data_IF_628500460335
#
_entry.id   IF_628500460335
#
_cell.length_a   1.000
_cell.length_b   1.000
_cell.length_c   1.000
_cell.angle_alpha   90.00
_cell.angle_beta   90.00
_cell.angle_gamma   90.00
#
_symmetry.space_group_name_H-M   'P 1'
#
loop_
_entity.id
_entity.type
_entity.pdbx_description
1 polymer ?
#
# COMPACT_ATOMS: atom_id res chain seq x y z
N UNK A 1 17.51 -3.75 -6.24
CA UNK A 1 16.27 -4.07 -5.20
C UNK A 1 15.29 -5.10 -5.64
N UNK A 2 14.96 -5.87 -5.04
CA UNK A 2 13.93 -6.82 -5.64
C UNK A 2 12.42 -6.52 -4.90
N UNK A 3 11.32 -6.91 -5.53
CA UNK A 3 9.80 -6.49 -4.79
C UNK A 3 9.11 -7.90 -4.70
N UNK A 4 8.76 -8.06 -3.23
CA UNK A 4 8.70 -9.63 -3.34
C UNK A 4 7.05 -9.71 -2.70
N UNK A 5 6.02 -10.47 -2.83
CA UNK A 5 5.00 -10.65 -2.32
C UNK A 5 5.14 -11.53 -1.26
N UNK A 6 4.50 -10.96 -0.21
CA UNK A 6 4.79 -11.61 1.71
C UNK A 6 3.57 -11.89 1.92
N UNK A 7 3.47 -13.30 2.26
CA UNK A 7 2.48 -13.85 2.98
C UNK A 7 3.12 -13.94 4.84
N UNK A 8 4.35 -13.50 5.08
CA UNK A 8 4.61 -13.18 6.39
C UNK A 8 5.48 -11.91 6.56
N UNK A 9 5.35 -11.42 7.95
CA UNK A 9 6.08 -9.59 8.02
C UNK A 9 6.15 -10.21 9.59
N UNK A 10 7.92 -10.97 9.49
CA UNK A 10 8.36 -10.28 11.21
C UNK A 10 8.58 -8.94 11.30
N UNK A 11 8.09 -9.24 12.59
CA UNK A 11 7.99 -7.63 12.95
C UNK A 11 9.30 -6.84 12.97
N UNK A 12 10.37 -7.33 13.25
CA UNK A 12 11.62 -6.53 12.95
C UNK A 12 12.20 -5.93 11.52
N UNK A 13 11.51 -6.93 10.65
CA UNK A 13 11.67 -6.30 9.21
C UNK A 13 11.30 -5.05 8.80
N UNK A 14 10.48 -4.63 9.61
CA UNK A 14 9.83 -3.31 9.38
C UNK A 14 9.60 -2.25 10.61
N UNK A 15 11.10 -2.49 11.04
CA UNK A 15 11.77 -1.67 12.50
C UNK A 15 11.74 -0.71 11.91
N UNK A 16 12.52 -0.56 11.10
CA UNK A 16 13.30 0.95 10.44
C UNK A 16 12.14 2.01 9.71
N UNK A 17 11.30 1.52 8.57
CA UNK A 17 9.65 2.01 8.44
C UNK A 17 9.21 2.49 9.16
N UNK A 18 8.64 1.32 10.28
CA UNK A 18 7.86 2.14 11.70
C UNK A 18 8.47 3.15 12.16
N UNK A 19 9.86 3.38 12.43
CA UNK A 19 10.81 4.36 13.66
C UNK A 19 10.69 5.30 12.54
N UNK A 20 10.75 5.54 11.55
CA UNK A 20 11.16 6.66 10.05
C UNK A 20 9.90 7.42 10.21
N UNK A 21 8.61 6.49 10.09
CA UNK A 21 7.32 7.07 9.55
C UNK A 21 6.56 7.73 10.98
N UNK A 22 6.90 7.15 11.81
CA UNK A 22 6.59 7.83 13.59
C UNK A 22 7.29 9.16 13.60
N UNK A 23 8.68 9.45 13.14
CA UNK A 23 9.43 10.64 13.53
C UNK A 23 8.96 11.62 12.60
N UNK A 24 8.30 11.27 11.80
CA UNK A 24 7.61 11.90 10.65
C UNK A 24 5.95 12.35 10.93
N UNK A 25 5.47 12.00 12.09
CA UNK A 25 4.30 12.25 12.81
C UNK A 25 2.69 11.42 12.06
N UNK A 26 3.25 10.28 10.89
CA UNK A 26 2.71 9.11 11.01
C UNK A 26 2.44 8.26 11.50
N UNK A 27 0.93 7.48 11.75
CA UNK A 27 0.91 6.26 12.10
C UNK A 27 0.45 4.68 11.34
N UNK A 28 0.56 5.41 10.11
CA UNK A 28 -0.45 4.38 9.58
C UNK A 28 0.70 2.97 9.50
N UNK A 29 1.87 3.14 9.80
CA UNK A 29 3.28 1.73 9.60
C UNK A 29 2.69 1.40 10.87
N UNK A 30 2.78 1.29 12.53
CA UNK A 30 2.54 1.33 13.04
C UNK A 30 1.66 0.70 13.44
N UNK A 31 0.58 0.91 12.84
CA UNK A 31 -0.86 0.46 12.62
C UNK A 31 -0.40 -0.84 11.84
N UNK A 32 0.12 -0.97 10.51
CA UNK A 32 0.18 -2.21 9.76
C UNK A 32 1.16 -2.99 11.11
N UNK A 33 1.95 -2.82 11.25
CA UNK A 33 2.73 -3.56 12.35
C UNK A 33 1.71 -4.33 13.59
N UNK A 34 1.21 -3.94 14.27
CA UNK A 34 0.16 -4.43 15.09
C UNK A 34 -1.09 -5.15 14.66
N UNK A 35 -1.62 -4.55 13.37
CA UNK A 35 -2.61 -5.31 12.51
C UNK A 35 -2.04 -6.82 12.28
N UNK A 36 -1.14 -6.44 11.90
CA UNK A 36 -0.90 -7.74 11.20
C UNK A 36 -0.09 -8.87 12.75
N UNK A 37 0.36 -8.28 13.38
CA UNK A 37 0.63 -9.09 14.65
C UNK A 37 -0.27 -9.38 15.50
N UNK A 38 -1.23 -9.10 15.50
CA UNK A 38 -2.92 -9.48 15.89
C UNK A 38 -3.80 -10.07 15.52
N UNK A 39 -2.88 -10.98 13.62
CA UNK A 39 -3.69 -10.68 12.67
C UNK A 39 -5.36 -10.25 12.31
N UNK A 40 -5.48 -9.29 12.89
CA UNK A 40 -6.36 -8.10 11.97
C UNK A 40 -6.27 -7.69 11.27
N UNK A 41 -5.66 -7.45 10.06
CA UNK A 41 -5.20 -7.72 8.88
C UNK A 41 -3.90 -7.96 8.67
N UNK A 42 -3.63 -9.36 7.67
CA UNK A 42 -2.28 -9.79 7.12
C UNK A 42 -2.40 -9.97 5.94
N UNK A 43 -3.00 -9.36 5.19
CA UNK A 43 -3.60 -9.27 3.57
C UNK A 43 -3.61 -10.44 2.89
N UNK A 44 -4.15 -11.40 3.49
CA UNK A 44 -4.12 -13.22 3.40
C UNK A 44 -5.75 -13.29 2.86
N UNK A 45 -6.55 -12.07 2.80
CA UNK A 45 -8.13 -12.90 2.12
C UNK A 45 -8.08 -12.88 1.23
N UNK A 46 -9.17 -13.38 -0.16
CA UNK A 46 -9.22 -13.05 -1.02
C UNK A 46 -9.28 -12.21 -1.86
N UNK A 47 -8.19 -12.01 -2.80
CA UNK A 47 -7.42 -10.83 -3.93
C UNK A 47 -6.84 -10.28 -3.05
N UNK A 48 -6.42 -10.30 -2.09
CA UNK A 48 -5.73 -9.03 -0.98
C UNK A 48 -3.82 -9.45 -1.33
N UNK A 49 -3.18 -8.75 -0.90
CA UNK A 49 -1.75 -9.22 -1.31
C UNK A 49 -0.81 -7.83 -0.38
N UNK A 50 0.55 -7.97 -0.13
CA UNK A 50 1.15 -7.26 0.46
C UNK A 50 2.43 -7.57 -0.01
N UNK A 51 3.03 -6.70 -0.76
CA UNK A 51 4.23 -6.28 -1.50
C UNK A 51 5.47 -5.86 -0.45
N UNK A 52 6.53 -5.86 -1.04
CA UNK A 52 7.98 -5.18 -0.01
C UNK A 52 8.95 -5.39 -0.76
N UNK A 53 9.62 -3.74 -0.90
CA UNK A 53 10.70 -3.99 -1.87
C UNK A 53 12.20 -4.00 -0.68
N UNK A 54 13.06 -4.69 -1.09
CA UNK A 54 13.88 -5.10 -0.39
C UNK A 54 15.52 -5.00 -1.54
N UNK A 55 16.61 -4.40 -0.33
CA UNK A 55 17.78 -4.31 -0.74
C UNK A 55 18.60 -5.13 0.09
N UNK A 56 19.26 -6.14 -0.26
CA UNK A 56 20.43 -6.94 0.66
C UNK A 56 19.28 -7.37 1.89
N UNK A 57 18.36 -8.14 1.51
CA UNK A 57 17.49 -8.42 2.36
C UNK A 57 16.72 -7.46 3.41
N UNK A 58 16.82 -6.49 3.11
CA UNK A 58 16.03 -5.28 4.14
C UNK A 58 15.02 -4.71 3.53
N UNK A 59 14.02 -4.57 4.20
CA UNK A 59 12.90 -4.15 3.50
C UNK A 59 13.00 -2.30 3.01
N UNK A 60 12.65 -1.67 2.27
CA UNK A 60 13.13 -0.68 2.24
C UNK A 60 11.91 0.31 1.85
N UNK A 61 10.73 -0.55 1.39
CA UNK A 61 9.71 -0.30 0.99
C UNK A 61 8.36 -0.67 1.35
N UNK A 62 7.20 -0.83 1.36
CA UNK A 62 6.15 -1.83 1.23
C UNK A 62 4.77 -1.23 0.73
N UNK A 63 3.84 -1.71 0.08
CA UNK A 63 2.71 -1.46 -0.25
C UNK A 63 1.56 -2.81 0.05
N UNK A 64 0.80 -2.30 0.20
CA UNK A 64 -0.43 -3.60 0.73
C UNK A 64 -1.76 -3.25 -0.46
N UNK A 65 -2.53 -4.15 -0.31
CA UNK A 65 -3.90 -4.50 -1.20
C UNK A 65 -4.67 -5.21 -0.30
N UNK A 66 -6.00 -4.41 -0.09
CA UNK A 66 -7.23 -4.67 0.82
C UNK A 66 -8.14 -4.85 -0.09
N UNK A 67 -9.51 -5.85 0.26
CA UNK A 67 -10.64 -5.44 -0.19
C UNK A 67 -10.86 -4.50 0.84
N UNK A 68 -11.44 -3.22 -0.28
CA UNK A 68 -11.55 -2.24 0.55
C UNK A 68 -12.97 -2.04 1.59
N UNK A 69 -12.51 -1.51 2.87
CA UNK A 69 -13.25 -1.62 4.48
C UNK A 69 -14.27 -0.65 4.36
N UNK A 70 -14.26 0.25 3.74
CA UNK A 70 -15.20 1.82 3.33
C UNK A 70 -16.40 1.49 2.38
N UNK A 71 -16.60 0.29 1.51
CA UNK A 71 -17.39 0.49 0.98
C UNK A 71 -18.21 -0.92 1.11
N UNK A 72 -19.53 -1.25 0.47
CA UNK A 72 -20.27 -2.67 0.83
C UNK A 72 -20.32 -2.88 -0.77
N UNK A 73 -20.14 -2.05 -1.18
CA UNK A 73 -20.06 -2.41 -3.22
C UNK A 73 -19.25 -3.73 -3.23
N UNK A 74 -19.03 -4.66 -3.83
CA UNK A 74 -18.14 -5.81 -4.54
C UNK A 74 -17.35 -5.64 -5.34
N UNK A 75 -16.38 -5.83 -5.27
CA UNK A 75 -15.33 -5.61 -6.40
C UNK A 75 -14.45 -4.78 -6.22
N UNK A 76 -14.28 -3.63 -5.40
CA UNK A 76 -13.72 -2.71 -4.93
C UNK A 76 -12.02 -3.32 -4.16
N UNK A 77 -11.08 -3.04 -4.73
CA UNK A 77 -9.59 -3.44 -3.78
C UNK A 77 -9.55 -1.74 -3.27
N UNK A 78 -8.21 -1.66 -2.53
CA UNK A 78 -7.80 -0.52 -1.93
C UNK A 78 -6.31 -0.29 -1.34
N UNK A 79 -5.83 0.23 -2.05
CA UNK A 79 -4.22 0.53 -2.03
C UNK A 79 -3.75 0.63 -0.43
N UNK A 80 -3.25 0.40 0.20
CA UNK A 80 -2.86 0.43 2.10
C UNK A 80 -1.45 0.72 2.44
N UNK A 81 -1.03 1.22 3.16
CA UNK A 81 0.30 1.41 3.82
C UNK A 81 1.83 1.52 3.10
N UNK A 82 1.27 2.30 1.54
CA UNK A 82 2.48 2.84 0.59
C UNK A 82 3.46 3.41 1.53
N UNK A 83 4.54 3.08 1.94
CA UNK A 83 5.84 3.83 2.39
C UNK A 83 7.23 3.58 2.11
N UNK A 84 7.88 4.04 1.42
CA UNK A 84 9.26 3.77 1.42
C UNK A 84 10.23 5.08 2.37
N UNK A 85 10.94 4.16 2.42
CA UNK A 85 12.45 4.98 3.60
C UNK A 85 12.66 5.85 2.57
N UNK A 86 13.27 7.16 3.41
CA UNK A 86 13.26 8.71 2.96
C UNK A 86 14.65 8.28 2.05
N UNK A 87 15.63 7.61 2.32
CA UNK A 87 16.69 7.29 1.60
C UNK A 87 16.78 6.76 0.14
N UNK A 88 15.63 5.96 -0.24
CA UNK A 88 15.40 5.39 -1.59
C UNK A 88 14.25 6.20 -2.22
N UNK A 89 13.66 7.20 -1.86
CA UNK A 89 12.55 7.96 -2.46
C UNK A 89 12.95 8.23 -3.65
N UNK A 90 12.51 9.10 -4.60
CA UNK A 90 12.55 9.80 -5.84
C UNK A 90 13.42 8.58 -6.87
N UNK A 91 13.18 7.22 -6.41
CA UNK A 91 14.12 6.51 -7.81
C UNK A 91 13.35 5.35 -7.91
N UNK A 92 11.85 6.01 -7.83
CA UNK A 92 10.58 5.04 -8.36
C UNK A 92 10.32 3.53 -7.42
N UNK A 93 10.95 3.57 -6.27
CA UNK A 93 10.45 2.78 -5.31
C UNK A 93 9.02 2.89 -4.87
N UNK A 94 8.39 3.65 -4.88
CA UNK A 94 7.22 3.89 -5.09
C UNK A 94 6.05 3.30 -6.03
N UNK A 95 6.47 3.61 -6.84
CA UNK A 95 5.71 3.46 -8.50
C UNK A 95 6.15 2.07 -8.33
N UNK A 96 6.85 1.45 -8.36
CA UNK A 96 7.23 -0.19 -8.69
C UNK A 96 5.87 -0.77 -7.72
N UNK A 97 5.76 -0.72 -6.70
CA UNK A 97 5.47 -1.52 -5.08
C UNK A 97 3.85 -0.78 -6.08
N UNK A 98 3.05 0.15 -6.51
CA UNK A 98 1.83 0.67 -6.43
C UNK A 98 1.75 -0.30 -7.82
N UNK A 99 2.70 -0.39 -8.80
CA UNK A 99 2.09 -1.40 -10.21
C UNK A 99 2.09 -2.41 -9.79
N UNK A 100 2.82 -3.30 -8.34
CA UNK A 100 2.45 -4.26 -8.53
C UNK A 100 0.86 -4.54 -7.68
N UNK A 101 1.08 -4.04 -6.63
CA UNK A 101 -0.23 -3.89 -6.23
C UNK A 101 -2.01 -3.48 -7.53
N UNK A 102 -1.39 -3.00 -8.70
CA UNK A 102 -2.20 -2.53 -9.78
C UNK A 102 -2.23 -3.66 -10.52
N UNK A 103 -1.66 -4.68 -10.42
CA UNK A 103 -1.63 -6.19 -11.52
C UNK A 103 -2.31 -7.12 -10.48
N UNK A 104 -1.94 -7.11 -8.93
CA UNK A 104 -2.48 -7.90 -8.47
C UNK A 104 -4.20 -8.04 -8.02
N UNK A 105 -4.38 -6.85 -8.38
CA UNK A 105 -5.83 -6.06 -8.21
C UNK A 105 -6.82 -6.53 -9.60
N UNK A 106 -5.73 -6.20 -10.58
CA UNK A 106 -6.34 -6.53 -12.11
C UNK A 106 -7.42 -7.79 -11.60
N UNK A 107 -7.07 -9.01 -11.10
CA UNK A 107 -7.33 -10.20 -11.28
C UNK A 107 -8.77 -10.27 -10.43
N UNK A 108 -8.55 -9.81 -9.47
CA UNK A 108 -10.05 -9.84 -8.82
C UNK A 108 -10.76 -8.65 -8.22
N UNK A 109 -10.19 -7.84 -8.79
CA UNK A 109 -11.11 -6.18 -8.36
C UNK A 109 -11.53 -5.60 -9.57
N UNK A 110 -12.69 -5.07 -9.70
CA UNK A 110 -13.11 -4.09 -10.77
C UNK A 110 -12.49 -2.56 -10.53
N UNK A 111 -12.70 -1.89 -9.45
CA UNK A 111 -12.23 -0.77 -9.17
C UNK A 111 -11.05 -0.54 -8.11
N UNK A 112 -9.92 0.19 -8.15
CA UNK A 112 -9.05 0.54 -6.82
C UNK A 112 -9.10 1.34 -6.53
N UNK A 113 -9.09 1.78 -5.22
CA UNK A 113 -9.06 3.24 -4.16
C UNK A 113 -8.02 3.36 -3.36
N UNK A 114 -8.34 4.35 -2.88
CA UNK A 114 -6.91 5.15 -2.35
C UNK A 114 -7.57 6.10 -1.47
N UNK A 115 -6.39 6.32 -0.29
CA UNK A 115 -6.97 7.74 0.07
C UNK A 115 -4.94 8.36 0.63
N UNK A 116 -4.93 9.35 -0.16
CA UNK A 116 -3.29 10.01 -0.19
C UNK A 116 -3.38 11.09 0.48
N UNK A 117 -2.40 12.17 0.94
CA UNK A 117 -2.18 13.34 1.26
C UNK A 117 -1.02 13.61 0.47
N UNK A 118 -1.16 15.33 0.07
CA UNK A 118 -0.20 15.60 -0.88
C UNK A 118 1.15 15.59 -0.01
N UNK A 119 2.42 15.48 -0.60
CA UNK A 119 2.69 14.89 -2.02
C UNK A 119 2.80 13.64 -2.52
N UNK A 120 1.97 12.92 -1.87
CA UNK A 120 1.99 11.71 -2.73
C UNK A 120 1.17 11.73 -3.49
N UNK A 121 0.31 12.60 -3.57
CA UNK A 121 -1.30 12.83 -5.15
C UNK A 121 -0.44 12.49 -6.27
N UNK A 122 0.40 13.26 -6.35
CA UNK A 122 1.11 13.47 -8.24
C UNK A 122 1.61 11.63 -8.44
N UNK A 123 2.04 10.78 -7.31
CA UNK A 123 2.35 9.60 -7.83
C UNK A 123 1.54 9.07 -8.68
N UNK A 124 0.53 8.85 -7.76
CA UNK A 124 -0.60 8.06 -7.97
C UNK A 124 -1.57 8.33 -9.37
N UNK A 125 -1.64 9.95 -9.54
CA UNK A 125 -1.92 10.75 -10.75
C UNK A 125 -1.06 9.93 -11.68
N UNK A 126 0.57 9.88 -11.77
CA UNK A 126 0.91 9.06 -12.72
C UNK A 126 0.77 7.83 -13.13
N UNK A 127 0.37 7.07 -11.82
CA UNK A 127 0.14 5.72 -12.26
C UNK A 127 -1.24 5.71 -13.46
N UNK A 128 -2.16 6.71 -13.66
CA UNK A 128 -3.26 7.11 -14.24
C UNK A 128 -4.84 6.83 -12.81
N UNK A 129 -4.45 7.10 -11.99
CA UNK A 129 -5.45 7.30 -10.80
C UNK A 129 -6.06 8.62 -11.38
N UNK A 130 -7.71 8.85 -10.61
CA UNK A 130 -7.63 9.87 -11.28
C UNK A 130 -8.31 10.26 -9.35
N UNK A 131 -8.58 11.63 -9.85
CA UNK A 131 -9.63 12.44 -8.18
C UNK A 131 -10.71 11.48 -8.27
N UNK A 132 -11.35 11.39 -6.89
CA UNK A 132 -12.31 10.74 -6.34
C UNK A 132 -13.05 11.93 -6.12
N UNK A 133 -14.49 12.59 -6.27
CA UNK A 133 -15.40 13.58 -5.49
C UNK A 133 -16.49 13.41 -4.86
N UNK A 134 -16.39 13.73 -3.99
CA UNK A 134 -17.57 13.55 -2.72
C UNK A 134 -17.68 12.23 -2.05
N UNK A 135 -16.40 11.47 -1.85
CA UNK A 135 -16.55 10.29 -1.16
C UNK A 135 -15.30 10.54 0.28
N UNK A 136 -15.79 10.59 1.34
CA UNK A 136 -14.88 10.55 2.15
C UNK A 136 -13.83 9.80 2.63
N UNK A 137 -13.87 8.34 2.49
CA UNK A 137 -12.84 7.94 2.25
C UNK A 137 -11.71 7.65 0.80
N UNK A 138 -11.98 8.18 -0.14
CA UNK A 138 -11.52 7.93 -1.33
C UNK A 138 -10.74 8.94 -1.68
N UNK A 139 -9.42 9.50 -2.21
CA UNK A 139 -8.97 10.53 -2.81
C UNK A 139 -8.59 10.35 -4.02
N UNK A 140 -8.28 9.17 -4.62
CA UNK A 140 -8.13 8.72 -5.72
C UNK A 140 -8.54 7.35 -5.88
N UNK A 141 -8.89 6.94 -7.49
CA UNK A 141 -9.83 5.93 -8.01
C UNK A 141 -9.16 5.45 -8.99
N UNK A 142 -8.59 3.98 -9.31
CA UNK A 142 -8.60 3.58 -10.84
C UNK A 142 -9.84 2.69 -11.39
N UNK A 143 -10.50 2.85 -11.96
CA UNK A 143 -11.19 1.86 -13.06
C UNK A 143 -10.23 0.59 -13.54
N UNK A 144 -10.46 -0.80 -13.06
CA UNK A 144 -9.54 -1.99 -13.59
C UNK A 144 -9.89 -2.73 -15.21
N UNK A 145 -11.26 -2.31 -15.26
CA UNK A 145 -11.99 -2.98 -16.11
C UNK A 145 -12.67 -2.00 -17.51
#
# INVERSE_FOLDING_TARGET
MVIEHLSDLPSESIDAPVAESEQAGWRFMRRLAEEWASGANRFDGAGEAFFAALIGGRVIGVCGLNVDPYTVAQGVGRVRHLYVLSAYRRLGVGQQLVGRVIEAARARFDILRLSTQNPAAQLYERLGFRRCVGAADCTHLMELR
#
